data_IF_615407319933
#
_entry.id   IF_615407319933
#
_cell.length_a   1.000
_cell.length_b   1.000
_cell.length_c   1.000
_cell.angle_alpha   90.00
_cell.angle_beta   90.00
_cell.angle_gamma   90.00
#
_symmetry.space_group_name_H-M   'P 1'
#
loop_
_entity.id
_entity.type
_entity.pdbx_description
1 polymer ?
#
# COMPACT_ATOMS: atom_id res chain seq x y z
N UNK A 1 -20.79 -1.46 7.90
CA UNK A 1 -20.40 -0.01 6.59
C UNK A 1 -19.01 0.16 6.91
N UNK A 2 -18.56 -0.15 5.77
CA UNK A 2 -17.23 0.15 5.61
C UNK A 2 -16.89 2.19 5.42
N UNK A 3 -15.75 2.36 6.95
CA UNK A 3 -16.06 3.63 6.86
C UNK A 3 -15.11 4.47 5.69
N UNK A 4 -15.72 5.49 4.74
CA UNK A 4 -15.20 6.14 4.03
C UNK A 4 -13.66 6.99 4.42
N UNK A 5 -12.47 6.97 3.63
CA UNK A 5 -11.95 8.33 4.20
C UNK A 5 -11.84 9.42 3.51
N UNK A 6 -11.45 10.44 3.92
CA UNK A 6 -11.76 11.86 3.37
C UNK A 6 -10.79 12.44 2.81
N UNK A 7 -10.96 12.27 2.08
CA UNK A 7 -9.02 12.58 1.18
C UNK A 7 -8.52 14.13 1.70
N UNK A 8 -9.57 15.31 1.56
CA UNK A 8 -8.91 15.98 1.75
C UNK A 8 -8.75 16.64 3.33
N UNK A 9 -8.75 15.80 4.51
CA UNK A 9 -8.80 15.64 5.68
C UNK A 9 -7.79 15.10 6.19
N UNK A 10 -8.11 13.77 5.71
CA UNK A 10 -6.83 12.72 5.81
C UNK A 10 -5.17 12.95 6.29
N UNK A 11 -4.79 12.70 7.14
CA UNK A 11 -3.36 12.88 7.45
C UNK A 11 -2.46 11.50 7.81
N UNK A 12 -1.64 11.31 7.37
CA UNK A 12 -0.60 9.89 8.08
C UNK A 12 0.15 10.27 9.12
N UNK A 13 -0.24 10.31 10.24
CA UNK A 13 0.83 10.61 11.57
C UNK A 13 2.02 10.04 11.75
N UNK A 14 1.92 8.44 11.11
CA UNK A 14 3.51 7.90 11.20
C UNK A 14 3.17 6.49 10.97
N UNK A 15 4.01 5.79 10.77
CA UNK A 15 3.84 4.11 11.26
C UNK A 15 4.99 3.46 11.78
N UNK A 16 4.74 2.05 12.42
CA UNK A 16 5.20 0.97 13.19
C UNK A 16 5.39 0.19 13.14
N UNK A 17 6.31 -0.72 12.88
CA UNK A 17 6.94 -2.22 12.79
C UNK A 17 7.13 -2.96 14.22
N UNK A 18 5.91 -3.80 14.05
CA UNK A 18 6.34 -5.37 15.30
C UNK A 18 6.61 -6.69 14.57
N UNK A 19 7.46 -6.65 13.52
CA UNK A 19 7.89 -7.16 12.68
C UNK A 19 8.33 -7.34 11.56
N UNK A 20 9.22 -7.50 11.13
CA UNK A 20 9.51 -7.63 9.25
C UNK A 20 9.94 -6.35 8.89
N UNK A 21 10.40 -5.00 9.79
CA UNK A 21 10.90 -3.78 8.89
C UNK A 21 11.97 -4.39 8.14
N UNK A 22 13.30 -5.01 8.14
CA UNK A 22 14.31 -5.26 8.15
C UNK A 22 13.82 -5.92 6.49
N UNK A 23 12.68 -6.81 6.24
CA UNK A 23 12.87 -7.01 4.95
C UNK A 23 12.56 -6.20 3.87
N UNK A 24 11.67 -5.49 4.37
CA UNK A 24 11.17 -4.00 3.53
C UNK A 24 12.01 -3.18 2.81
N UNK A 25 13.47 -2.85 3.87
CA UNK A 25 14.34 -2.02 4.10
C UNK A 25 15.53 -2.50 2.93
N UNK A 26 15.50 -4.13 2.77
CA UNK A 26 16.57 -4.39 1.60
C UNK A 26 16.10 -4.35 0.15
N UNK A 27 14.80 -4.00 0.29
CA UNK A 27 14.26 -3.73 -1.13
C UNK A 27 14.14 -2.40 -1.70
N UNK A 28 16.15 -2.25 -2.35
CA UNK A 28 16.03 -1.32 -3.11
C UNK A 28 15.69 -1.47 -4.38
N UNK A 29 14.40 -1.07 -4.76
CA UNK A 29 14.06 -1.63 -6.45
C UNK A 29 14.06 -1.01 -7.05
N UNK A 30 14.71 -1.09 -8.48
CA UNK A 30 13.96 -0.54 -9.70
C UNK A 30 12.71 -1.17 -9.94
N UNK A 31 11.73 -0.95 -10.31
CA UNK A 31 10.37 -0.99 -10.69
C UNK A 31 10.30 -2.44 -11.39
N UNK A 32 9.20 -2.68 -10.96
CA UNK A 32 8.13 -4.07 -11.30
C UNK A 32 9.05 -5.27 -11.19
N UNK A 33 9.50 -5.59 -10.08
CA UNK A 33 10.33 -6.83 -10.10
C UNK A 33 9.42 -7.64 -8.69
N UNK A 34 9.21 -8.92 -8.79
CA UNK A 34 8.92 -9.65 -7.27
C UNK A 34 9.54 -9.95 -6.53
N UNK A 35 8.86 -9.42 -5.44
CA UNK A 35 9.85 -10.36 -4.00
C UNK A 35 9.35 -10.61 -3.01
N UNK A 36 9.41 -12.01 -3.26
CA UNK A 36 9.36 -12.83 -1.90
C UNK A 36 9.63 -12.58 -0.70
N UNK A 37 8.80 -12.20 0.01
CA UNK A 37 9.72 -12.39 1.42
C UNK A 37 9.95 -13.40 2.29
N UNK A 38 10.94 -13.36 2.35
CA UNK A 38 11.14 -14.89 2.98
C UNK A 38 10.88 -14.86 4.82
N UNK A 39 10.04 -13.98 5.29
CA UNK A 39 9.66 -13.46 6.76
C UNK A 39 7.87 -12.99 6.52
N UNK A 40 7.92 -12.91 7.86
CA UNK A 40 6.15 -12.24 7.73
C UNK A 40 6.59 -11.00 8.07
N UNK A 41 5.80 -9.92 8.03
CA UNK A 41 5.72 -8.37 8.25
C UNK A 41 4.71 -8.03 9.14
N UNK A 42 4.71 -7.34 9.69
CA UNK A 42 3.45 -6.52 11.25
C UNK A 42 3.48 -5.05 10.54
N UNK A 43 2.69 -4.35 10.73
CA UNK A 43 3.10 -2.64 10.40
C UNK A 43 1.22 -2.63 10.61
N UNK A 44 1.32 -1.37 11.08
CA UNK A 44 0.63 -0.32 11.83
C UNK A 44 0.57 1.07 10.72
N UNK A 45 -0.26 1.83 10.40
CA UNK A 45 -0.33 2.81 9.81
C UNK A 45 -0.98 3.83 10.39
N UNK A 46 -1.07 4.37 10.92
CA UNK A 46 -1.28 5.45 11.60
C UNK A 46 -1.98 6.92 10.94
N UNK A 47 -3.58 6.99 11.13
CA UNK A 47 -3.82 8.51 10.42
C UNK A 47 -4.70 8.82 11.59
N UNK A 48 -4.90 10.43 10.99
CA UNK A 48 -6.05 11.00 11.91
C UNK A 48 -7.60 10.51 11.79
N UNK A 49 -8.12 9.37 10.91
CA UNK A 49 -9.06 9.53 10.78
C UNK A 49 -9.15 7.46 11.01
N UNK A 50 -8.53 6.98 11.46
CA UNK A 50 -8.40 5.67 12.17
C UNK A 50 -6.43 5.07 11.59
N UNK A 51 -6.82 3.65 12.11
CA UNK A 51 -5.39 3.05 12.06
C UNK A 51 -5.46 1.68 10.73
N UNK A 52 -4.78 1.75 9.85
CA UNK A 52 -4.33 0.29 9.05
C UNK A 52 -3.60 -0.54 9.88
N UNK A 53 -3.89 -1.64 9.96
CA UNK A 53 -3.28 -2.81 10.39
C UNK A 53 -3.01 -3.71 9.14
N UNK A 54 -1.64 -3.75 8.35
CA UNK A 54 -1.24 -5.31 7.56
C UNK A 54 -0.31 -6.32 8.18
N UNK A 55 -0.76 -6.84 7.89
CA UNK A 55 0.28 -8.24 7.98
C UNK A 55 0.25 -9.02 7.03
N UNK A 56 1.64 -9.79 6.94
CA UNK A 56 1.59 -10.46 5.93
C UNK A 56 2.86 -12.35 6.33
N UNK A 57 2.30 -12.81 5.64
CA UNK A 57 3.26 -13.96 6.22
C UNK A 57 4.53 -14.46 5.46
N UNK A 58 5.12 -15.95 5.28
CA UNK A 58 6.23 -15.75 4.51
C UNK A 58 5.53 -16.35 3.61
N UNK A 59 6.41 -16.18 2.46
CA UNK A 59 5.58 -16.28 0.90
C UNK A 59 5.02 -15.14 0.77
N UNK A 60 4.72 -14.24 1.08
CA UNK A 60 4.18 -13.06 0.18
C UNK A 60 4.84 -12.28 -0.68
N UNK A 61 4.46 -12.61 -2.05
CA UNK A 61 4.98 -11.51 -3.04
C UNK A 61 4.75 -10.04 -2.93
N UNK A 62 5.82 -9.35 -2.95
CA UNK A 62 5.34 -7.86 -3.19
C UNK A 62 6.22 -7.84 -4.53
N UNK A 63 5.24 -7.05 -5.17
CA UNK A 63 5.01 -6.48 -6.89
C UNK A 63 5.97 -4.76 -6.98
N UNK A 64 6.33 -4.53 -6.03
CA UNK A 64 7.06 -3.26 -5.91
C UNK A 64 5.74 -2.25 -6.40
N UNK A 65 6.07 -1.58 -7.39
CA UNK A 65 5.30 -0.20 -7.67
C UNK A 65 4.17 -1.16 -8.85
N UNK A 66 2.93 -1.26 -8.32
CA UNK A 66 1.92 -1.71 -8.79
C UNK A 66 1.56 -0.63 -9.68
N UNK A 67 1.41 -0.74 -11.37
CA UNK A 67 0.34 0.64 -11.88
C UNK A 67 0.84 0.76 -13.20
N UNK A 68 -0.06 1.68 -13.82
CA UNK A 68 0.53 1.92 -15.31
C UNK A 68 1.73 2.51 -15.92
N UNK A 69 2.42 2.32 -16.56
CA UNK A 69 4.03 2.78 -17.16
C UNK A 69 4.34 4.20 -16.85
N UNK A 70 2.88 4.89 -16.76
CA UNK A 70 2.92 6.38 -16.44
C UNK A 70 3.19 7.05 -15.03
N UNK A 71 3.36 5.95 -14.33
CA UNK A 71 3.29 5.62 -12.87
C UNK A 71 4.98 5.34 -12.89
N UNK A 72 5.57 4.54 -13.41
CA UNK A 72 6.96 4.43 -13.66
C UNK A 72 7.91 5.41 -14.09
N UNK A 73 7.43 6.46 -15.02
CA UNK A 73 8.03 7.81 -15.15
C UNK A 73 8.02 8.60 -14.69
N UNK A 74 6.84 9.14 -13.10
CA UNK A 74 6.64 9.39 -12.35
C UNK A 74 7.62 9.48 -11.03
N UNK A 75 7.65 8.19 -10.98
CA UNK A 75 8.27 7.86 -9.97
C UNK A 75 8.73 6.21 -10.21
N UNK A 76 10.35 6.11 -10.77
CA UNK A 76 10.71 5.63 -11.29
C UNK A 76 12.00 4.60 -10.94
N UNK A 77 12.14 4.75 -9.30
CA UNK A 77 12.65 3.67 -8.11
C UNK A 77 12.13 4.28 -6.56
N UNK A 78 12.21 3.32 -6.29
CA UNK A 78 11.50 2.80 -4.57
C UNK A 78 12.96 2.97 -3.93
N UNK A 79 13.29 4.16 -3.67
CA UNK A 79 14.49 4.51 -3.11
C UNK A 79 14.70 4.78 -1.95
N UNK A 80 13.23 4.58 -1.05
CA UNK A 80 13.62 4.62 0.38
C UNK A 80 12.35 3.73 1.19
N UNK A 81 12.95 3.46 2.46
CA UNK A 81 12.06 2.71 2.96
C UNK A 81 10.50 3.14 3.29
N UNK A 82 10.32 4.46 2.80
CA UNK A 82 8.78 5.16 2.97
C UNK A 82 8.20 5.00 1.76
N UNK A 83 8.67 5.10 0.45
CA UNK A 83 8.44 4.85 -1.06
C UNK A 83 7.61 3.38 -0.80
N UNK A 84 8.78 2.23 -0.30
CA UNK A 84 8.63 1.04 -0.74
C UNK A 84 7.20 0.35 0.66
N UNK A 85 6.99 0.98 1.39
CA UNK A 85 6.04 1.10 2.68
C UNK A 85 4.92 1.81 1.87
N UNK A 86 4.48 2.84 0.97
CA UNK A 86 3.75 3.23 0.52
C UNK A 86 2.91 2.05 -0.63
N UNK A 87 3.47 1.60 -1.28
CA UNK A 87 3.43 0.59 -2.21
C UNK A 87 3.00 -1.02 -1.84
N UNK A 88 3.44 -1.10 -0.78
CA UNK A 88 3.47 -2.43 0.12
C UNK A 88 2.11 -2.80 1.32
N UNK A 89 1.83 -1.20 1.54
CA UNK A 89 0.65 -1.15 2.25
C UNK A 89 -0.45 -0.76 1.40
N UNK A 90 -0.45 -0.60 0.30
CA UNK A 90 -1.34 -0.41 -0.88
C UNK A 90 -1.80 -1.87 -1.51
N UNK A 91 -0.55 -2.45 -2.07
CA UNK A 91 -0.64 -4.16 -2.33
C UNK A 91 -1.46 -4.89 -1.22
N UNK A 92 -1.13 -5.21 0.03
CA UNK A 92 -1.47 -5.93 1.00
C UNK A 92 -2.86 -5.37 0.98
N UNK A 93 -3.42 -3.78 1.14
CA UNK A 93 -4.52 -3.82 1.42
C UNK A 93 -5.20 -4.20 -0.37
N UNK A 94 -5.22 -4.04 -1.22
CA UNK A 94 -5.73 -4.56 -2.33
C UNK A 94 -5.70 -6.19 -2.06
N UNK A 95 -5.19 -7.17 -1.45
CA UNK A 95 -5.38 -8.41 -1.35
C UNK A 95 -6.22 -8.62 -0.54
N UNK A 96 -6.03 -7.68 0.87
CA UNK A 96 -6.90 -8.02 2.10
C UNK A 96 -8.07 -7.35 1.83
N UNK A 97 -8.37 -6.29 1.21
CA UNK A 97 -9.93 -5.78 0.55
C UNK A 97 -10.53 -5.18 2.00
N UNK A 98 -10.01 -4.68 3.21
CA UNK A 98 -10.71 -4.26 4.37
C UNK A 98 -11.08 -2.72 3.84
N UNK A 99 -10.31 -2.00 3.46
CA UNK A 99 -10.64 -1.30 2.94
C UNK A 99 -11.28 -1.39 1.37
N UNK A 100 -12.42 0.15 0.49
CA UNK A 100 -12.76 -0.17 -0.62
C UNK A 100 -11.49 0.25 -1.55
N UNK A 101 -11.73 -0.05 -2.74
CA UNK A 101 -10.61 0.21 -3.78
C UNK A 101 -10.26 1.49 -3.93
N UNK A 102 -11.40 2.30 -3.95
CA UNK A 102 -11.38 3.99 -3.58
C UNK A 102 -10.54 4.31 -2.41
N UNK A 103 -10.96 4.03 -1.16
CA UNK A 103 -10.27 4.44 0.05
C UNK A 103 -8.51 3.96 0.11
N UNK A 104 -8.86 2.82 -0.61
CA UNK A 104 -7.16 2.12 -0.35
C UNK A 104 -6.30 3.64 -1.61
N UNK A 105 -6.85 3.85 -2.22
CA UNK A 105 -6.41 4.90 -3.50
C UNK A 105 -6.37 6.60 -2.64
N UNK A 106 -7.02 6.22 -1.84
CA UNK A 106 -6.76 7.76 -1.14
C UNK A 106 -5.68 7.57 0.13
N UNK A 107 -5.96 6.50 0.52
CA UNK A 107 -4.95 6.18 1.81
C UNK A 107 -3.11 6.31 0.73
N UNK A 108 -3.29 5.84 0.03
CA UNK A 108 -1.93 5.38 -0.96
C UNK A 108 -1.84 7.19 -1.27
N UNK A 109 -2.39 7.99 -1.59
CA UNK A 109 -2.03 9.85 -1.73
C UNK A 109 -1.86 10.30 -0.63
N UNK A 110 -2.17 9.65 0.44
CA UNK A 110 -1.96 10.71 1.50
C UNK A 110 -0.38 9.88 2.42
N UNK A 111 -0.20 9.05 2.19
CA UNK A 111 0.93 8.42 2.75
C UNK A 111 1.93 9.01 1.45
N UNK A 112 1.99 8.90 0.57
CA UNK A 112 3.13 9.37 -0.34
C UNK A 112 3.19 10.62 -0.14
N UNK A 113 2.24 11.62 0.36
CA UNK A 113 2.45 13.33 0.41
C UNK A 113 2.86 13.07 1.58
N UNK A 114 2.66 12.28 2.66
CA UNK A 114 2.72 12.41 4.36
C UNK A 114 3.85 12.01 4.43
N UNK A 115 4.28 10.93 4.05
CA UNK A 115 5.68 9.69 4.34
C UNK A 115 6.94 9.72 3.11
N UNK A 116 6.43 9.85 2.10
CA UNK A 116 7.90 9.79 0.76
C UNK A 116 7.67 11.45 0.69
N UNK A 117 7.51 12.13 1.31
CA UNK A 117 7.67 14.20 1.02
C UNK A 117 6.87 14.21 -0.59
N UNK A 118 6.50 13.53 -1.19
CA UNK A 118 5.46 13.78 -2.84
C UNK A 118 4.74 15.26 -2.46
N UNK A 119 5.08 15.67 -3.52
CA UNK A 119 4.26 16.96 -3.86
C UNK A 119 2.79 16.17 -4.41
N UNK A 120 2.04 17.39 -3.90
CA UNK A 120 0.54 16.72 -4.10
C UNK A 120 0.16 16.59 -5.34
N UNK A 121 0.61 17.67 -6.53
CA UNK A 121 0.43 17.34 -8.03
C UNK A 121 0.79 15.89 -8.21
N UNK A 122 2.19 15.39 -7.97
CA UNK A 122 2.87 14.32 -8.00
C UNK A 122 1.54 12.92 -7.39
N UNK A 123 1.22 12.79 -5.81
CA UNK A 123 0.44 12.10 -5.64
C UNK A 123 -1.00 12.03 -6.41
N UNK A 124 -1.54 13.36 -6.78
CA UNK A 124 -2.78 13.26 -7.74
C UNK A 124 -2.58 12.61 -8.72
N UNK A 125 -1.31 12.81 -9.89
CA UNK A 125 -0.94 12.11 -10.80
C UNK A 125 -1.39 10.74 -10.64
N UNK A 126 -0.55 9.94 -9.90
CA UNK A 126 -0.06 8.97 -9.53
C UNK A 126 -1.98 7.86 -8.92
N UNK A 127 -2.79 8.87 -7.95
CA UNK A 127 -3.68 8.09 -7.24
C UNK A 127 -4.78 8.35 -8.84
N UNK A 128 -4.64 8.94 -9.59
CA UNK A 128 -5.50 8.61 -10.97
C UNK A 128 -5.20 8.08 -11.81
N UNK A 129 -4.13 7.41 -12.00
CA UNK A 129 -3.05 6.40 -12.70
C UNK A 129 -3.57 5.54 -12.01
N UNK A 130 -3.08 5.06 -10.71
CA UNK A 130 -3.64 3.83 -9.85
C UNK A 130 -4.94 3.45 -10.41
N UNK A 131 -5.75 4.57 -10.16
CA UNK A 131 -7.23 4.64 -10.03
C UNK A 131 -7.47 4.14 -11.32
N UNK A 132 -7.34 4.46 -12.35
CA UNK A 132 -7.73 4.16 -13.96
C UNK A 132 -7.24 1.83 -13.99
N UNK A 133 -6.30 1.62 -13.79
CA UNK A 133 -5.64 0.40 -13.85
C UNK A 133 -5.90 -0.33 -12.70
N UNK A 134 -7.28 -0.28 -11.93
CA UNK A 134 -7.66 -1.10 -10.75
C UNK A 134 -8.82 -2.64 -11.35
N UNK A 135 -8.59 -2.93 -12.71
CA UNK A 135 -8.41 -4.07 -13.98
C UNK A 135 -8.94 -5.27 -12.50
N UNK A 136 -8.18 -5.24 -11.59
CA UNK A 136 -7.47 -6.68 -10.99
C UNK A 136 -8.39 -6.29 -9.15
N UNK A 137 -8.44 -5.46 -8.58
CA UNK A 137 -9.14 -5.44 -7.85
C UNK A 137 -10.70 -5.89 -7.48
N UNK A 138 -10.80 -6.62 -6.41
CA UNK A 138 -11.62 -7.07 -6.40
C UNK A 138 -11.35 -8.93 -7.27
N UNK A 139 -11.10 -8.61 -8.65
CA UNK A 139 -10.79 -9.85 -9.23
C UNK A 139 -8.86 -10.61 -9.15
N UNK A 140 -9.42 -12.14 -9.12
CA UNK A 140 -7.67 -12.29 -8.92
C UNK A 140 -6.50 -12.31 -10.60
N UNK A 141 -5.75 -11.68 -9.85
CA UNK A 141 -5.06 -11.83 -11.14
C UNK A 141 -4.62 -12.77 -11.77
N UNK A 142 -4.51 -13.19 -13.28
CA UNK A 142 -4.72 -14.70 -13.28
C UNK A 142 -2.95 -15.00 -13.51
N UNK A 143 -2.72 -15.07 -11.95
CA UNK A 143 -1.14 -16.02 -11.63
C UNK A 143 -1.28 -16.38 -10.13
N UNK A 144 -0.62 -17.70 -10.25
CA UNK A 144 0.19 -18.38 -9.22
C UNK A 144 -0.01 -17.65 -8.11
N UNK A 145 1.08 -16.47 -7.97
CA UNK A 145 1.57 -16.02 -6.85
C UNK A 145 0.20 -14.92 -6.35
N UNK A 146 -0.31 -14.15 -7.43
CA UNK A 146 -1.98 -13.54 -6.73
C UNK A 146 -2.19 -14.17 -5.77
N UNK A 147 -2.87 -15.08 -6.33
CA UNK A 147 -3.78 -16.57 -5.69
C UNK A 147 -2.91 -16.87 -4.31
N UNK A 148 -1.91 -17.05 -4.30
CA UNK A 148 -1.63 -17.30 -2.94
C UNK A 148 -1.22 -16.19 -1.78
N UNK A 149 -0.55 -14.59 -2.19
CA UNK A 149 -0.90 -13.60 -1.49
C UNK A 149 -2.09 -13.33 -0.91
N UNK A 150 -3.19 -13.73 -1.46
CA UNK A 150 -5.00 -13.81 -0.83
C UNK A 150 -4.84 -14.39 0.72
N UNK A 151 -3.99 -15.49 0.68
CA UNK A 151 -3.65 -16.30 1.96
C UNK A 151 -3.00 -16.14 3.18
N UNK A 152 -2.01 -15.19 2.11
CA UNK A 152 -0.40 -15.00 3.01
C UNK A 152 -0.78 -13.14 3.46
N UNK A 153 -1.54 -12.71 3.35
CA UNK A 153 -1.99 -11.23 4.15
C UNK A 153 -3.71 -10.99 4.03
N UNK A 154 -3.42 -10.56 5.79
CA UNK A 154 -4.52 -9.51 6.45
C UNK A 154 -4.37 -8.18 6.36
N UNK A 155 -5.23 -7.44 6.72
CA UNK A 155 -5.41 -6.49 7.06
C UNK A 155 -6.82 -5.44 7.60
N UNK A 156 -7.07 -4.72 8.45
CA UNK A 156 -7.91 -4.53 9.28
C UNK A 156 -7.66 -2.55 9.63
N UNK A 157 -8.21 -2.16 8.89
CA UNK A 157 -8.62 -0.67 8.92
C UNK A 157 -9.64 -0.97 10.19
N UNK A 158 -8.95 0.12 11.71
CA UNK A 158 -9.67 0.74 12.87
C UNK A 158 -9.67 1.82 12.69
N UNK A 159 -11.28 2.32 12.52
CA UNK A 159 -11.53 3.78 12.37
C UNK A 159 -11.03 4.30 13.95
N UNK A 160 -10.50 5.97 13.95
CA UNK A 160 -10.72 6.37 15.18
C UNK A 160 -12.06 6.45 15.82
N UNK A 161 -12.80 6.62 17.03
CA UNK A 161 -13.79 6.54 17.32
C UNK A 161 -13.91 8.51 17.74
N UNK A 162 -15.32 8.49 17.14
CA UNK A 162 -15.76 10.06 17.01
C UNK A 162 -16.00 10.25 18.66
N UNK A 163 -14.60 11.36 18.50
CA UNK A 163 -14.93 11.94 20.52
C UNK A 163 -15.97 12.62 20.75
#
# INVERSE_FOLDING_TARGET
>A
MKNRLHKSTLRVLGFEFTAGRQLLERLHTNSARRYPLDGGVKLAIFTNQGTLHVQTAPGFVFDGRSGPKIVDWYAPNLGTLYEILCWYAHDCNGYGKDLSFKDTNVLLYAMLRDLADYRPTKCATIQLAVSLSDSWYGEPKPNEWCYANRNLVSTLWVPKEAA
#
